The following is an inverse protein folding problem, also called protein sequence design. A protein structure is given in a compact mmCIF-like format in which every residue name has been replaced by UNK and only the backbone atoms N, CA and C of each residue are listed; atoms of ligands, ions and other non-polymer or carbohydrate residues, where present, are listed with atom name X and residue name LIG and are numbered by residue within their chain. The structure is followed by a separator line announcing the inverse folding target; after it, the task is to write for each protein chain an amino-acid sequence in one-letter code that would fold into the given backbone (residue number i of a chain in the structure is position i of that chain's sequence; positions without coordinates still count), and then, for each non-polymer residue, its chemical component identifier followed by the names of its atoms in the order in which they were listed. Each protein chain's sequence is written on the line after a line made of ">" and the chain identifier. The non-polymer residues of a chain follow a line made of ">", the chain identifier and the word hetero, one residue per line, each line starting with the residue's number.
data_IF_308065035322
#
_entry.id   IF_308065035322
#
_cell.length_a   1.000
_cell.length_b   1.000
_cell.length_c   1.000
_cell.angle_alpha   90.00
_cell.angle_beta   90.00
_cell.angle_gamma   90.00
#
_symmetry.space_group_name_H-M   'P 1'
#
loop_
_entity.id
_entity.type
_entity.pdbx_description
1 polymer ?
#
# COMPACT_ATOMS: atom_id res chain seq x y z
N UNK A 1 -11.70 -15.25 -6.61
CA UNK A 1 -11.00 -14.45 -5.47
C UNK A 1 -11.41 -14.31 -3.98
N UNK A 2 -10.04 -14.98 -2.87
CA UNK A 2 -10.26 -15.10 -1.68
C UNK A 2 -11.01 -14.14 -0.93
N UNK A 3 -11.48 -14.69 -0.03
CA UNK A 3 -12.50 -13.63 0.84
C UNK A 3 -11.38 -13.01 1.75
N UNK A 4 -11.38 -11.56 1.55
CA UNK A 4 -10.68 -10.60 3.19
C UNK A 4 -11.56 -11.15 3.83
N UNK A 5 -11.00 -11.06 5.10
CA UNK A 5 -11.77 -10.67 6.43
C UNK A 5 -11.30 -9.44 7.17
N UNK A 6 -11.62 -8.81 6.73
CA UNK A 6 -11.63 -7.08 8.05
C UNK A 6 -12.15 -7.03 9.12
N UNK A 7 -11.88 -8.18 10.01
CA UNK A 7 -12.91 -8.20 11.33
C UNK A 7 -11.06 -8.73 12.41
N UNK A 8 -10.35 -9.37 11.07
CA UNK A 8 -9.07 -9.54 11.99
C UNK A 8 -8.34 -8.26 12.49
N UNK A 9 -8.05 -8.52 13.29
CA UNK A 9 -7.32 -7.25 14.21
C UNK A 9 -5.71 -7.79 13.99
N UNK A 10 -5.24 -6.36 13.57
CA UNK A 10 -3.39 -6.99 13.20
C UNK A 10 -3.17 -5.86 14.28
N UNK A 11 -2.43 -6.61 15.15
CA UNK A 11 -1.37 -5.58 15.56
C UNK A 11 -0.16 -4.92 14.89
N UNK A 12 -0.25 -3.42 15.01
CA UNK A 12 0.75 -2.42 14.43
C UNK A 12 1.55 -1.83 15.12
N UNK A 13 1.61 -1.84 16.55
CA UNK A 13 3.03 -1.84 17.46
C UNK A 13 4.35 -2.08 16.86
N UNK A 14 5.58 -1.59 17.05
CA UNK A 14 7.02 -1.53 16.83
C UNK A 14 7.10 -2.16 15.49
N UNK A 15 6.08 -1.80 14.37
CA UNK A 15 6.23 -1.58 13.28
C UNK A 15 6.59 -0.42 12.23
N UNK A 16 7.01 0.41 12.88
CA UNK A 16 7.70 1.46 12.06
C UNK A 16 6.40 2.29 12.15
N UNK A 17 5.46 2.45 12.21
CA UNK A 17 4.14 3.03 11.64
C UNK A 17 3.77 4.29 12.03
N UNK A 18 3.93 5.03 11.71
CA UNK A 18 3.57 6.27 11.71
C UNK A 18 2.11 6.69 13.11
N UNK A 19 1.26 6.04 12.41
CA UNK A 19 -0.01 5.92 12.89
C UNK A 19 -0.30 5.96 14.32
N UNK A 20 0.86 4.07 14.66
CA UNK A 20 0.47 3.58 15.83
C UNK A 20 1.68 3.84 16.83
N UNK A 21 3.07 4.01 16.13
CA UNK A 21 4.44 4.26 16.97
C UNK A 21 4.69 5.83 17.01
N UNK A 22 4.43 6.63 16.55
CA UNK A 22 4.80 8.40 16.36
C UNK A 22 3.71 8.78 16.58
N UNK A 23 2.53 8.66 17.48
CA UNK A 23 1.26 9.46 17.55
C UNK A 23 2.08 10.49 18.89
N UNK A 24 2.94 10.34 19.76
CA UNK A 24 3.20 11.39 20.91
C UNK A 24 4.00 12.37 19.86
N UNK A 25 5.04 12.20 18.82
CA UNK A 25 5.77 12.94 17.64
C UNK A 25 5.17 13.90 17.64
N UNK A 26 3.80 13.39 16.57
CA UNK A 26 3.08 14.35 15.86
C UNK A 26 1.98 14.68 16.04
N UNK A 27 1.44 14.32 17.56
CA UNK A 27 0.08 15.09 18.00
C UNK A 27 0.40 15.80 19.35
N UNK A 28 1.43 15.86 19.97
CA UNK A 28 2.02 16.55 21.31
C UNK A 28 1.07 16.44 22.31
N UNK A 29 0.36 15.16 22.64
CA UNK A 29 -1.11 15.14 23.76
C UNK A 29 -0.11 14.53 24.77
N UNK A 30 -0.72 15.31 25.87
CA UNK A 30 0.13 14.76 27.20
C UNK A 30 -1.01 13.14 27.74
N UNK A 31 -1.11 12.43 26.80
CA UNK A 31 -2.05 11.48 27.10
C UNK A 31 -1.50 10.05 26.56
N UNK A 32 -1.24 9.01 27.27
CA UNK A 32 -0.64 7.40 27.16
C UNK A 32 -2.36 6.96 26.93
N UNK A 33 -2.00 6.31 25.91
CA UNK A 33 -3.53 5.22 25.36
C UNK A 33 -4.16 5.86 24.68
N UNK A 34 -4.35 6.46 23.52
CA UNK A 34 -4.73 6.69 22.94
C UNK A 34 -5.08 5.37 21.43
N UNK A 35 -6.28 5.47 20.86
CA UNK A 35 -6.66 4.91 19.79
C UNK A 35 -6.03 5.48 18.35
N UNK A 36 -5.51 5.26 17.59
CA UNK A 36 -5.33 6.09 16.59
C UNK A 36 -5.77 6.04 15.42
N UNK A 37 -6.83 7.36 14.99
CA UNK A 37 -7.89 7.61 14.07
C UNK A 37 -7.45 8.95 12.99
N UNK A 38 -5.83 9.11 12.90
CA UNK A 38 -5.60 10.26 12.42
C UNK A 38 -4.78 10.21 11.19
N UNK A 39 -3.69 9.33 11.03
CA UNK A 39 -3.34 8.97 9.61
C UNK A 39 -3.94 8.13 8.45
N UNK A 40 -4.20 8.70 6.74
CA UNK A 40 -5.01 8.17 5.58
C UNK A 40 -4.16 6.80 5.35
N UNK A 41 -4.29 5.95 6.55
CA UNK A 41 -4.13 4.40 5.89
C UNK A 41 -4.75 3.52 6.20
N UNK A 42 -4.78 2.31 6.40
CA UNK A 42 -5.69 1.32 6.89
C UNK A 42 -4.66 0.01 7.83
N UNK A 43 -6.02 -0.13 9.02
CA UNK A 43 -5.22 -1.53 9.67
C UNK A 43 -5.74 -2.87 9.35
N UNK A 44 -5.73 -2.93 7.75
CA UNK A 44 -5.96 -4.34 6.95
C UNK A 44 -4.69 -4.40 6.90
N UNK A 45 -4.54 -6.10 6.36
CA UNK A 45 -3.45 -6.48 5.45
C UNK A 45 -3.73 -6.23 4.00
N UNK A 46 -2.56 -5.98 3.18
CA UNK A 46 -2.76 -5.72 1.68
C UNK A 46 -3.20 -6.67 1.12
N UNK A 47 -3.97 -6.84 0.18
CA UNK A 47 -4.46 -7.55 -1.09
C UNK A 47 -3.55 -8.95 -0.97
N UNK A 48 -3.94 -10.39 -1.23
CA UNK A 48 -3.40 -11.68 -1.13
C UNK A 48 -2.79 -11.56 -2.37
N UNK A 49 -2.94 -11.07 -3.60
CA UNK A 49 -2.77 -10.97 -5.00
C UNK A 49 -1.58 -9.65 -4.85
N UNK A 50 -1.46 -8.82 -3.93
CA UNK A 50 -0.15 -7.94 -4.04
C UNK A 50 0.39 -8.47 -3.09
N UNK A 51 0.31 -9.24 -2.02
CA UNK A 51 0.95 -9.81 -1.21
C UNK A 51 2.27 -10.61 -1.77
N UNK A 52 1.44 -11.75 -2.49
CA UNK A 52 2.32 -12.75 -3.56
C UNK A 52 3.03 -12.46 -4.62
N UNK A 53 2.72 -11.02 -5.17
CA UNK A 53 3.96 -10.47 -6.14
C UNK A 53 4.84 -9.70 -5.81
N UNK A 54 4.56 -9.56 -4.36
CA UNK A 54 6.06 -8.99 -3.17
C UNK A 54 6.61 -10.53 -3.20
N UNK A 55 6.12 -11.16 -2.83
CA UNK A 55 7.20 -12.27 -2.14
C UNK A 55 7.49 -13.23 -3.74
N UNK A 56 7.18 -13.33 -4.33
CA UNK A 56 7.49 -13.82 -6.00
C UNK A 56 8.78 -13.05 -6.16
N UNK A 57 8.35 -11.03 -6.31
CA UNK A 57 9.78 -10.66 -6.35
C UNK A 57 11.05 -10.71 -5.29
N UNK A 58 10.59 -11.37 -4.43
CA UNK A 58 11.75 -11.64 -3.68
C UNK A 58 12.34 -12.65 -3.41
N UNK A 59 11.42 -13.84 -3.61
CA UNK A 59 12.23 -15.37 -3.67
C UNK A 59 13.18 -15.09 -5.53
N UNK A 60 12.89 -13.99 -6.14
CA UNK A 60 14.35 -13.76 -7.11
C UNK A 60 15.62 -13.67 -6.52
N UNK A 61 15.72 -12.88 -5.63
CA UNK A 61 16.98 -12.91 -4.59
C UNK A 61 17.53 -11.74 -4.97
N UNK A 62 17.46 -11.23 -6.15
CA UNK A 62 18.33 -10.34 -6.84
C UNK A 62 17.76 -8.69 -6.73
N UNK A 63 18.12 -7.83 -5.84
CA UNK A 63 18.07 -6.38 -6.29
C UNK A 63 18.41 -5.60 -6.60
N UNK A 64 19.10 -5.41 -7.59
CA UNK A 64 19.54 -4.83 -8.33
C UNK A 64 19.08 -3.44 -9.49
N UNK A 65 19.21 -2.55 -10.47
CA UNK A 65 18.66 -1.42 -11.15
C UNK A 65 17.26 -2.27 -12.26
N UNK A 66 16.35 -1.87 -11.80
CA UNK A 66 15.41 -2.53 -12.32
C UNK A 66 14.62 -1.45 -12.90
N UNK A 67 13.87 -1.86 -14.53
CA UNK A 67 13.14 -1.01 -15.05
C UNK A 67 11.36 -1.44 -15.06
N UNK A 68 10.82 -0.14 -15.13
CA UNK A 68 9.27 -0.68 -15.60
C UNK A 68 9.14 -1.29 -16.73
N UNK A 69 8.32 -2.43 -16.99
CA UNK A 69 8.13 -3.33 -18.02
C UNK A 69 6.39 -2.27 -19.32
N UNK A 70 6.14 -2.65 -20.16
CA UNK A 70 4.68 -2.24 -20.37
C UNK A 70 3.41 -2.61 -19.73
N UNK A 71 3.45 -3.55 -19.04
CA UNK A 71 2.59 -4.29 -17.67
C UNK A 71 2.04 -3.21 -16.97
N UNK A 72 3.14 -2.73 -16.15
CA UNK A 72 3.17 -1.02 -14.82
C UNK A 72 2.35 -0.27 -15.54
N UNK A 73 2.53 0.50 -17.13
CA UNK A 73 1.74 1.27 -18.07
C UNK A 73 0.80 0.86 -18.03
N UNK A 74 0.34 -0.18 -18.35
CA UNK A 74 -0.98 -1.14 -19.05
C UNK A 74 -1.75 -1.07 -17.69
N UNK A 75 -1.26 -1.74 -16.67
CA UNK A 75 -2.29 -1.31 -15.52
C UNK A 75 -2.54 -0.37 -15.16
N UNK A 76 -2.23 0.51 -15.29
CA UNK A 76 -2.38 1.83 -14.56
C UNK A 76 -3.78 2.32 -15.56
N UNK A 77 -3.13 2.52 -17.20
CA UNK A 77 -4.14 2.75 -18.40
C UNK A 77 -5.35 2.05 -18.08
N UNK A 78 -5.80 0.57 -18.23
CA UNK A 78 -6.63 -0.46 -17.69
C UNK A 78 -7.56 0.55 -16.48
N UNK A 79 -7.08 0.59 -15.15
CA UNK A 79 -7.44 0.53 -13.95
C UNK A 79 -8.38 2.04 -14.45
N UNK A 80 -7.89 3.22 -15.11
CA UNK A 80 -8.63 4.68 -15.40
C UNK A 80 -9.62 3.93 -16.21
N UNK A 81 -9.34 3.49 -17.30
CA UNK A 81 -10.36 3.20 -18.51
C UNK A 81 -11.59 2.52 -17.80
N UNK A 82 -11.48 1.50 -16.86
CA UNK A 82 -12.80 0.50 -16.55
C UNK A 82 -13.25 0.98 -15.32
N UNK A 83 -12.43 2.37 -14.31
CA UNK A 83 -13.36 2.29 -13.43
C UNK A 83 -13.90 3.93 -13.10
N UNK A 84 -13.10 4.62 -14.12
CA UNK A 84 -13.15 6.26 -14.06
C UNK A 84 -13.86 6.88 -15.45
N UNK A 85 -14.04 5.33 -16.67
CA UNK A 85 -14.24 5.61 -18.37
C UNK A 85 -13.19 7.46 -18.10
N UNK A 86 -11.84 6.94 -17.80
CA UNK A 86 -10.48 8.11 -18.34
C UNK A 86 -9.75 7.31 -19.06
N UNK A 87 -9.39 6.64 -20.54
CA UNK A 87 -8.54 6.45 -21.07
C UNK A 87 -7.09 7.52 -21.16
N UNK A 88 -6.39 6.99 -20.30
CA UNK A 88 -4.57 7.01 -20.05
C UNK A 88 -3.81 7.21 -21.48
N UNK A 89 -3.21 8.01 -21.53
CA UNK A 89 -2.02 7.66 -23.16
C UNK A 89 -0.46 7.43 -21.67
N UNK A 90 -0.09 6.77 -22.28
CA UNK A 90 1.64 5.94 -21.82
C UNK A 90 2.32 7.37 -20.97
N UNK A 91 2.12 8.35 -22.14
CA UNK A 91 2.71 9.75 -21.57
C UNK A 91 2.44 10.15 -20.45
N UNK A 92 1.42 10.07 -19.90
CA UNK A 92 0.96 10.34 -19.17
C UNK A 92 0.76 9.42 -17.48
N UNK A 93 1.59 8.76 -17.81
CA UNK A 93 2.25 7.71 -16.03
C UNK A 93 3.66 8.06 -15.96
N UNK A 94 3.69 9.04 -15.47
CA UNK A 94 4.91 9.39 -14.69
C UNK A 94 5.28 9.73 -13.27
N UNK A 95 6.37 8.57 -12.79
CA UNK A 95 6.52 8.51 -11.76
C UNK A 95 7.37 9.57 -11.27
N UNK A 96 7.74 10.21 -10.19
CA UNK A 96 8.96 11.19 -10.00
C UNK A 96 9.80 10.35 -9.21
#
# INVERSE_FOLDING_TARGET
>A
MKQTDFNQIVNRHNTGSVKWDFIDRYLQLDETDLLPMWVSDFDFQCPAEVRQALHQRVDHGVFGYSERDDAYYQAAINWFSRRHNLPLQRGMVHLR
#
